data_IF_389829756444
#
_entry.id   IF_389829756444
#
_cell.length_a   1.000
_cell.length_b   1.000
_cell.length_c   1.000
_cell.angle_alpha   90.00
_cell.angle_beta   90.00
_cell.angle_gamma   90.00
#
_symmetry.space_group_name_H-M   'P 1'
#
loop_
_entity.id
_entity.type
_entity.pdbx_description
1 polymer ?
#
# COMPACT_ATOMS: atom_id res chain seq x y z
N UNK A 1 -3.24 -0.73 -10.87
CA UNK A 1 -4.02 0.24 -12.06
C UNK A 1 -5.83 -0.72 -12.15
N UNK A 2 -6.16 0.05 -13.03
CA UNK A 2 -7.53 -0.41 -13.11
C UNK A 2 -7.48 -1.19 -14.49
N UNK A 3 -8.06 -2.20 -14.60
CA UNK A 3 -8.09 -2.85 -16.11
C UNK A 3 -8.45 -2.09 -17.18
N UNK A 4 -8.17 -1.73 -18.09
CA UNK A 4 -8.43 -1.42 -19.40
C UNK A 4 -9.34 -1.43 -20.40
N UNK A 5 -9.78 -2.82 -20.00
CA UNK A 5 -11.03 -3.85 -21.15
C UNK A 5 -12.66 -2.83 -19.97
N UNK A 6 -12.27 -2.38 -18.80
CA UNK A 6 -13.34 -2.01 -17.73
C UNK A 6 -13.68 -0.33 -18.29
N UNK A 7 -12.33 0.27 -18.44
CA UNK A 7 -12.62 1.61 -19.16
C UNK A 7 -13.29 1.81 -20.62
N UNK A 8 -12.76 1.13 -20.97
CA UNK A 8 -13.84 0.56 -22.48
C UNK A 8 -14.86 0.45 -22.83
N UNK A 9 -15.00 -0.54 -21.91
CA UNK A 9 -16.83 -1.11 -21.93
C UNK A 9 -17.72 0.12 -20.61
N UNK A 10 -17.02 0.58 -20.14
CA UNK A 10 -17.91 1.20 -19.24
C UNK A 10 -17.50 2.24 -18.09
N UNK A 11 -17.13 3.53 -19.14
CA UNK A 11 -16.01 4.69 -18.94
C UNK A 11 -17.29 5.03 -17.73
N UNK A 12 -18.20 5.40 -17.85
CA UNK A 12 -19.07 6.47 -17.05
C UNK A 12 -19.26 5.85 -15.86
N UNK A 13 -19.29 4.55 -15.57
CA UNK A 13 -19.69 3.94 -14.57
C UNK A 13 -18.12 4.04 -13.89
N UNK A 14 -17.24 4.28 -14.47
CA UNK A 14 -15.94 4.23 -13.62
C UNK A 14 -15.07 5.56 -13.16
N UNK A 15 -15.74 6.81 -13.84
CA UNK A 15 -15.74 8.27 -14.31
C UNK A 15 -16.90 8.29 -12.72
N UNK A 16 -18.23 8.10 -12.47
CA UNK A 16 -18.95 8.11 -11.14
C UNK A 16 -18.28 7.69 -10.09
N UNK A 17 -17.53 6.12 -10.34
CA UNK A 17 -16.35 5.48 -9.27
C UNK A 17 -15.74 6.75 -8.45
N UNK A 18 -15.17 7.04 -9.63
CA UNK A 18 -13.89 7.82 -9.45
C UNK A 18 -14.31 9.39 -9.27
N UNK A 19 -15.09 9.75 -9.47
CA UNK A 19 -15.62 10.88 -8.72
C UNK A 19 -16.57 10.98 -7.37
N UNK A 20 -16.51 10.01 -6.99
CA UNK A 20 -17.23 9.71 -5.42
C UNK A 20 -15.77 9.89 -4.56
N UNK A 21 -14.39 9.50 -5.08
CA UNK A 21 -13.40 9.56 -4.28
C UNK A 21 -12.82 11.41 -4.45
N UNK A 22 -13.51 12.25 -4.97
CA UNK A 22 -13.31 13.70 -4.85
C UNK A 22 -12.19 13.91 -6.24
N UNK A 23 -11.28 12.90 -7.34
CA UNK A 23 -10.16 12.73 -7.88
C UNK A 23 -11.14 13.63 -9.36
N UNK A 24 -9.64 13.70 -10.02
CA UNK A 24 -10.47 14.00 -11.05
C UNK A 24 -10.91 13.41 -12.34
N UNK A 25 -12.00 12.44 -12.84
CA UNK A 25 -12.04 11.68 -13.94
C UNK A 25 -11.43 11.79 -15.30
N UNK A 26 -10.88 12.99 -15.48
CA UNK A 26 -10.65 13.12 -17.14
C UNK A 26 -9.33 12.34 -17.54
N UNK A 27 -8.67 11.86 -16.17
CA UNK A 27 -7.77 10.74 -16.81
C UNK A 27 -8.35 9.42 -17.54
N UNK A 28 -9.58 9.17 -16.92
CA UNK A 28 -10.22 8.04 -17.70
C UNK A 28 -10.74 8.37 -19.45
N UNK A 29 -10.90 9.39 -19.76
CA UNK A 29 -11.21 9.16 -20.98
C UNK A 29 -9.63 9.40 -21.96
N UNK A 30 -8.33 10.04 -21.19
CA UNK A 30 -7.01 9.71 -22.04
C UNK A 30 -6.86 9.11 -22.66
N UNK A 31 -6.84 7.89 -21.15
CA UNK A 31 -6.77 6.45 -20.92
C UNK A 31 -7.33 5.78 -22.17
N UNK A 32 -9.26 6.26 -22.35
CA UNK A 32 -9.95 5.21 -23.13
C UNK A 32 -9.50 5.77 -24.71
N UNK A 33 -8.87 6.97 -24.93
CA UNK A 33 -8.57 7.48 -26.36
C UNK A 33 -6.86 7.39 -26.77
N UNK A 34 -6.00 6.92 -25.52
CA UNK A 34 -4.53 6.57 -25.87
C UNK A 34 -4.92 4.64 -26.25
N UNK A 35 -5.89 3.49 -25.60
CA UNK A 35 -6.37 3.00 -25.68
C UNK A 35 -6.89 2.69 -27.05
N UNK A 36 -7.79 3.32 -27.62
CA UNK A 36 -7.99 3.11 -29.01
C UNK A 36 -7.10 3.36 -29.85
N UNK A 37 -5.99 4.29 -29.53
CA UNK A 37 -4.80 4.51 -30.58
C UNK A 37 -4.12 2.94 -30.60
N UNK A 38 -3.70 3.11 -29.59
CA UNK A 38 -3.00 1.48 -29.64
C UNK A 38 -3.93 0.57 -30.57
N UNK A 39 -4.73 -0.11 -30.05
CA UNK A 39 -5.57 -0.90 -30.86
C UNK A 39 -5.52 -0.82 -32.26
N UNK A 40 -5.62 0.92 -32.70
CA UNK A 40 -5.63 1.41 -34.19
C UNK A 40 -4.28 0.65 -34.87
N UNK A 41 -3.21 0.89 -34.19
CA UNK A 41 -1.81 1.13 -34.40
C UNK A 41 -1.72 -0.70 -34.68
N UNK A 42 -2.39 -1.20 -33.50
CA UNK A 42 -2.06 -2.60 -33.42
C UNK A 42 -2.83 -3.38 -34.69
N UNK A 43 -3.90 -2.68 -34.98
CA UNK A 43 -4.51 -3.65 -36.19
C UNK A 43 -4.00 -3.42 -37.39
N UNK A 44 -2.88 -2.36 -38.01
CA UNK A 44 -2.57 -1.95 -39.08
C UNK A 44 -1.19 -2.42 -39.08
N UNK A 45 -0.33 -2.89 -37.93
CA UNK A 45 0.96 -3.93 -37.70
C UNK A 45 0.29 -4.86 -38.32
N UNK A 46 -0.58 -5.63 -37.51
CA UNK A 46 -1.16 -6.41 -37.79
C UNK A 46 -1.47 -7.28 -39.61
N UNK A 47 -2.04 -6.48 -40.21
CA UNK A 47 -2.78 -6.32 -41.17
C UNK A 47 -1.30 -6.54 -42.11
N UNK A 48 -0.15 -5.30 -42.15
CA UNK A 48 0.87 -4.85 -42.64
C UNK A 48 1.86 -6.97 -42.86
N UNK A 49 1.86 -6.87 -41.56
CA UNK A 49 2.29 -8.31 -41.46
C UNK A 49 2.28 -9.47 -42.38
N UNK A 50 0.68 -9.91 -42.42
CA UNK A 50 0.14 -10.82 -43.14
C UNK A 50 0.33 -10.39 -44.57
N UNK A 51 0.70 -8.84 -45.03
CA UNK A 51 0.54 -8.79 -46.41
C UNK A 51 2.07 -9.22 -46.63
N UNK A 52 2.72 -8.82 -45.99
CA UNK A 52 4.52 -8.99 -45.78
C UNK A 52 5.07 -10.60 -45.94
N UNK A 53 4.06 -11.42 -45.04
CA UNK A 53 3.92 -12.92 -44.74
C UNK A 53 3.67 -13.88 -46.74
N UNK A 54 2.20 -12.86 -47.16
CA UNK A 54 1.52 -13.15 -48.42
C UNK A 54 2.81 -12.87 -49.39
N UNK A 55 3.27 -11.75 -49.34
CA UNK A 55 3.99 -11.36 -50.62
C UNK A 55 5.45 -12.41 -50.40
N UNK A 56 6.02 -12.63 -49.17
CA UNK A 56 7.42 -13.29 -49.25
C UNK A 56 7.12 -15.02 -49.77
N UNK A 57 5.64 -15.49 -49.43
CA UNK A 57 5.09 -16.77 -50.49
C UNK A 57 5.29 -16.62 -51.83
N UNK A 58 4.54 -15.31 -51.98
CA UNK A 58 4.56 -15.10 -53.58
C UNK A 58 6.08 -14.72 -54.51
N UNK A 59 6.65 -13.93 -53.73
CA UNK A 59 8.19 -14.13 -54.16
C UNK A 59 8.57 -15.22 -54.73
N UNK A 60 9.06 -16.04 -53.38
CA UNK A 60 9.23 -17.21 -53.32
C UNK A 60 8.89 -18.41 -54.82
N UNK A 61 7.86 -18.05 -54.98
CA UNK A 61 7.19 -19.03 -56.13
C UNK A 61 7.88 -18.28 -57.39
N UNK A 62 7.48 -16.99 -57.98
CA UNK A 62 8.39 -15.93 -58.62
C UNK A 62 9.36 -16.93 -58.93
N UNK A 63 10.66 -16.77 -58.12
CA UNK A 63 12.03 -16.95 -58.23
C UNK A 63 12.09 -18.56 -58.67
N UNK A 64 11.14 -19.59 -57.83
CA UNK A 64 11.35 -20.67 -59.04
C UNK A 64 10.70 -20.81 -59.93
N UNK A 65 9.65 -19.81 -60.28
CA UNK A 65 9.23 -20.19 -61.83
C UNK A 65 10.13 -19.39 -62.98
N UNK A 66 11.32 -18.78 -62.51
CA UNK A 66 12.06 -18.19 -63.49
C UNK A 66 11.57 -16.70 -63.33
N UNK A 67 10.52 -16.02 -62.72
CA UNK A 67 10.31 -14.86 -63.14
C UNK A 67 10.60 -13.44 -62.45
N UNK A 68 11.89 -13.71 -62.13
CA UNK A 68 12.95 -12.66 -61.43
C UNK A 68 12.42 -11.31 -61.35
N UNK A 69 11.88 -10.35 -62.91
CA UNK A 69 11.76 -8.70 -62.77
C UNK A 69 10.02 -9.02 -62.08
N UNK A 70 9.47 -9.72 -62.08
CA UNK A 70 7.87 -9.78 -61.19
C UNK A 70 8.50 -9.54 -59.84
N UNK A 71 9.36 -10.85 -59.54
CA UNK A 71 9.72 -11.11 -58.20
C UNK A 71 10.83 -9.52 -57.53
N UNK A 72 10.84 -8.92 -58.06
CA UNK A 72 11.80 -7.45 -57.72
C UNK A 72 10.92 -6.63 -57.32
N UNK A 73 9.63 -6.47 -58.05
CA UNK A 73 8.64 -6.05 -57.76
C UNK A 73 7.83 -5.92 -56.41
N UNK A 74 7.77 -6.77 -56.22
CA UNK A 74 7.16 -7.99 -54.91
C UNK A 74 8.14 -7.57 -54.19
N UNK A 75 9.12 -7.61 -54.08
CA UNK A 75 10.38 -7.27 -52.98
C UNK A 75 10.15 -6.04 -52.74
N UNK A 76 10.46 -5.11 -53.65
CA UNK A 76 10.71 -3.84 -53.38
C UNK A 76 9.00 -3.03 -52.44
N UNK A 77 7.71 -3.88 -52.68
CA UNK A 77 6.83 -3.83 -51.83
C UNK A 77 6.77 -4.15 -50.12
N UNK A 78 7.53 -5.61 -50.47
CA UNK A 78 7.82 -6.17 -49.44
C UNK A 78 8.55 -5.09 -48.20
N UNK A 79 9.65 -4.58 -48.66
CA UNK A 79 10.68 -3.58 -48.38
C UNK A 79 10.30 -2.72 -47.51
N UNK A 80 9.33 -1.65 -48.15
CA UNK A 80 8.65 -0.80 -47.59
C UNK A 80 7.88 -0.46 -47.03
N UNK A 81 6.55 -2.05 -46.59
CA UNK A 81 5.96 -2.20 -45.36
C UNK A 81 6.73 -2.40 -44.39
N UNK A 82 7.95 -3.27 -44.69
CA UNK A 82 8.48 -3.73 -43.65
C UNK A 82 8.79 -2.48 -42.73
N UNK A 83 9.66 -1.34 -43.35
CA UNK A 83 9.99 0.16 -42.52
C UNK A 83 8.59 0.42 -42.19
N UNK A 84 7.22 0.13 -42.91
CA UNK A 84 6.54 0.54 -42.31
C UNK A 84 6.16 0.18 -40.72
N UNK A 85 5.89 -1.19 -40.81
CA UNK A 85 5.91 -1.94 -39.55
C UNK A 85 6.92 -1.45 -38.63
N UNK A 86 8.48 -1.23 -38.80
CA UNK A 86 8.77 -1.12 -37.97
C UNK A 86 8.94 0.61 -37.75
N UNK A 87 8.07 1.87 -38.16
CA UNK A 87 7.43 2.89 -37.51
C UNK A 87 6.54 2.51 -36.43
N UNK A 88 5.46 1.95 -37.31
CA UNK A 88 4.59 1.35 -36.05
C UNK A 88 4.50 0.79 -35.26
N UNK A 89 5.64 -0.10 -34.83
CA UNK A 89 6.28 -0.62 -33.76
C UNK A 89 6.57 0.46 -32.58
N UNK A 90 7.45 1.11 -33.03
CA UNK A 90 8.25 2.43 -32.06
C UNK A 90 6.78 3.39 -31.73
N UNK A 91 5.97 3.27 -32.73
CA UNK A 91 4.84 4.24 -32.23
C UNK A 91 3.53 3.56 -31.29
N UNK A 92 3.59 2.37 -31.57
CA UNK A 92 3.06 1.28 -30.83
C UNK A 92 3.52 0.98 -29.15
N UNK A 93 5.58 1.40 -29.26
CA UNK A 93 5.57 1.37 -27.79
C UNK A 93 6.01 2.51 -27.26
N UNK A 94 4.97 3.48 -28.05
CA UNK A 94 5.25 5.17 -27.62
C UNK A 94 3.89 5.13 -26.77
N UNK A 95 2.74 4.61 -27.32
CA UNK A 95 1.45 4.63 -26.99
C UNK A 95 1.17 3.81 -25.81
N UNK A 96 1.77 2.34 -25.65
CA UNK A 96 1.66 1.75 -24.97
C UNK A 96 2.13 2.47 -23.54
N UNK A 97 3.26 3.15 -23.60
CA UNK A 97 4.35 3.58 -22.31
C UNK A 97 3.36 4.90 -21.96
N UNK A 98 2.40 5.58 -23.26
CA UNK A 98 1.46 6.75 -22.52
C UNK A 98 0.38 6.49 -22.05
N UNK A 99 -0.46 5.43 -22.39
CA UNK A 99 -1.60 4.79 -21.86
C UNK A 99 -1.22 3.76 -20.88
N UNK A 100 0.17 3.25 -20.45
CA UNK A 100 0.47 3.08 -19.01
C UNK A 100 0.90 4.08 -18.14
N UNK A 101 1.61 5.18 -18.21
CA UNK A 101 1.57 6.28 -17.54
C UNK A 101 -0.11 6.81 -16.76
N UNK A 102 -1.13 7.05 -17.97
CA UNK A 102 -2.20 7.21 -17.56
C UNK A 102 -2.38 6.71 -16.59
N UNK A 103 -2.91 5.79 -16.52
CA UNK A 103 -3.57 4.21 -15.71
C UNK A 103 -2.78 4.11 -14.28
N UNK A 104 -1.54 4.11 -14.07
CA UNK A 104 -0.55 4.83 -13.14
C UNK A 104 -0.97 5.86 -12.46
N UNK A 105 -1.90 6.85 -12.81
CA UNK A 105 -2.10 7.76 -11.94
C UNK A 105 -3.44 7.88 -11.74
N UNK A 106 -4.58 7.40 -12.65
CA UNK A 106 -5.59 6.78 -12.22
C UNK A 106 -6.11 5.89 -10.64
N UNK A 107 -6.44 6.27 -9.86
CA UNK A 107 -7.23 5.70 -8.46
C UNK A 107 -7.51 4.46 -8.69
N UNK A 108 -7.58 3.67 -7.54
CA UNK A 108 -8.79 2.35 -7.67
C UNK A 108 -9.97 2.58 -7.28
N UNK A 109 -11.05 2.09 -7.67
CA UNK A 109 -12.49 2.31 -7.83
C UNK A 109 -12.53 2.27 -6.27
N UNK A 110 -13.33 2.91 -5.34
CA UNK A 110 -13.77 2.39 -4.19
C UNK A 110 -15.44 1.16 -4.30
N UNK A 111 -15.08 0.65 -3.08
CA UNK A 111 -16.26 -0.66 -3.01
C UNK A 111 -17.44 0.13 -3.02
N UNK A 112 -18.68 -0.36 -3.82
CA UNK A 112 -19.76 0.26 -4.06
C UNK A 112 -20.49 -0.05 -2.80
N UNK A 113 -20.18 -0.15 -1.51
CA UNK A 113 -20.76 -0.05 -0.33
C UNK A 113 -19.97 0.56 0.70
N UNK A 114 -18.46 1.10 0.34
CA UNK A 114 -17.97 2.47 1.14
C UNK A 114 -19.02 3.41 1.02
N UNK A 115 -18.55 4.04 2.40
CA UNK A 115 -19.18 5.31 2.84
C UNK A 115 -18.74 6.18 1.91
N UNK A 116 -20.01 7.36 1.23
CA UNK A 116 -19.67 8.76 0.24
C UNK A 116 -18.83 9.52 1.41
N UNK A 117 -18.55 10.30 1.20
CA UNK A 117 -17.69 11.52 1.81
C UNK A 117 -16.46 11.64 0.75
N UNK A 118 -15.92 13.15 1.65
CA UNK A 118 -14.62 13.78 0.81
C UNK A 118 -13.74 13.61 1.81
N UNK A 119 -13.89 13.94 3.29
CA UNK A 119 -12.70 13.96 4.41
C UNK A 119 -12.18 12.76 5.21
N UNK A 120 -11.88 13.18 6.13
CA UNK A 120 -11.69 11.97 7.76
C UNK A 120 -13.05 12.75 8.45
N UNK A 121 -13.78 13.67 8.27
CA UNK A 121 -14.62 14.14 8.62
C UNK A 121 -15.85 13.16 8.20
N UNK A 122 -15.89 12.58 7.59
CA UNK A 122 -17.03 11.64 6.81
C UNK A 122 -17.01 10.37 7.02
N UNK A 123 -16.36 9.66 7.70
CA UNK A 123 -15.78 8.80 8.49
C UNK A 123 -16.60 8.27 9.34
N UNK A 124 -17.19 6.72 8.88
CA UNK A 124 -18.11 6.54 9.80
C UNK A 124 -17.45 6.00 10.92
N UNK A 125 -17.79 6.09 12.10
CA UNK A 125 -17.47 5.27 13.50
C UNK A 125 -18.36 4.08 13.48
N UNK A 126 -17.76 2.89 13.25
CA UNK A 126 -18.66 1.58 13.95
C UNK A 126 -18.42 1.01 14.75
N UNK A 127 -17.73 1.13 15.57
CA UNK A 127 -17.65 1.32 16.83
C UNK A 127 -16.77 1.50 17.75
N UNK A 128 -16.73 1.94 19.34
CA UNK A 128 -15.95 2.29 20.15
C UNK A 128 -15.93 1.20 21.57
N UNK A 129 -15.12 0.63 21.64
CA UNK A 129 -14.51 0.22 22.91
C UNK A 129 -14.05 0.82 24.28
N UNK A 130 -14.40 0.52 25.20
CA UNK A 130 -13.18 0.86 26.49
C UNK A 130 -13.16 2.38 26.88
N UNK A 131 -13.98 3.47 26.05
CA UNK A 131 -13.61 4.39 26.26
C UNK A 131 -14.70 5.60 26.94
N UNK A 132 -14.21 6.04 27.88
CA UNK A 132 -15.04 6.87 28.75
C UNK A 132 -14.30 8.92 29.23
N UNK A 133 -14.90 9.32 28.53
CA UNK A 133 -14.42 10.69 28.35
C UNK A 133 -13.76 11.17 29.52
N UNK A 134 -14.97 10.98 30.74
CA UNK A 134 -14.93 11.07 31.96
C UNK A 134 -13.66 10.28 33.02
N UNK A 135 -13.50 9.38 32.59
CA UNK A 135 -12.75 8.07 33.29
C UNK A 135 -11.20 8.38 33.25
N UNK A 136 -10.35 8.90 32.65
CA UNK A 136 -8.94 9.35 32.99
C UNK A 136 -8.58 10.47 33.81
N UNK A 137 -7.85 10.06 35.18
CA UNK A 137 -7.70 10.69 35.85
C UNK A 137 -6.18 11.84 35.52
N UNK A 138 -6.09 13.00 35.72
CA UNK A 138 -4.91 13.90 35.84
C UNK A 138 -3.70 13.67 35.36
N UNK A 139 -3.53 12.62 36.14
CA UNK A 139 -1.86 12.19 35.84
C UNK A 139 -2.09 11.34 34.55
N UNK A 140 -3.06 11.10 33.88
CA UNK A 140 -3.11 9.82 32.56
C UNK A 140 -3.18 11.28 31.42
N UNK A 141 -3.88 13.01 31.57
CA UNK A 141 -4.08 13.94 30.92
C UNK A 141 -2.48 14.62 30.74
N UNK A 142 -1.41 13.54 31.00
CA UNK A 142 0.04 14.35 30.44
C UNK A 142 0.41 13.78 29.13
N UNK A 143 0.97 14.37 28.00
CA UNK A 143 1.25 13.71 26.96
C UNK A 143 2.65 12.75 27.10
N UNK A 144 2.47 11.91 25.83
CA UNK A 144 3.87 11.01 26.01
C UNK A 144 5.17 11.86 25.89
N UNK A 145 5.30 12.67 25.51
CA UNK A 145 6.55 13.13 25.26
C UNK A 145 6.63 14.03 26.38
N UNK A 146 6.26 14.74 27.07
CA UNK A 146 6.58 15.04 28.69
C UNK A 146 6.79 14.08 29.08
N UNK A 147 6.04 12.90 29.26
CA UNK A 147 6.06 11.69 29.90
C UNK A 147 7.29 10.93 29.74
N UNK A 148 7.84 10.88 28.77
CA UNK A 148 9.23 10.28 27.94
C UNK A 148 10.30 11.04 28.44
N UNK A 149 9.84 12.27 28.60
CA UNK A 149 11.48 12.82 29.01
C UNK A 149 11.43 12.98 30.43
N UNK A 150 10.04 12.99 30.99
CA UNK A 150 10.57 13.22 32.42
C UNK A 150 11.01 11.42 33.52
N UNK A 151 10.71 10.47 33.19
CA UNK A 151 11.34 9.20 32.52
C UNK A 151 12.99 8.91 32.10
N UNK A 152 12.70 9.62 31.17
CA UNK A 152 14.14 9.36 30.48
C UNK A 152 14.19 8.28 29.20
N UNK A 153 12.56 7.82 28.91
CA UNK A 153 12.40 7.12 28.22
C UNK A 153 11.89 7.75 26.45
N UNK A 154 12.10 8.54 26.44
CA UNK A 154 12.24 8.73 25.00
C UNK A 154 13.02 10.45 24.94
N UNK A 155 13.58 10.64 23.72
CA UNK A 155 14.75 11.48 23.87
C UNK A 155 14.41 12.22 22.35
N UNK A 156 13.53 13.46 22.24
CA UNK A 156 13.40 13.71 20.84
C UNK A 156 14.37 15.08 20.58
N UNK A 157 15.24 15.73 21.23
CA UNK A 157 16.16 16.60 21.68
C UNK A 157 17.60 16.25 20.87
N UNK A 158 18.18 14.70 20.97
CA UNK A 158 18.86 14.64 20.86
C UNK A 158 18.74 13.34 19.07
N UNK A 159 17.55 13.14 19.06
CA UNK A 159 17.58 12.92 17.51
C UNK A 159 17.22 13.89 16.89
N UNK A 160 16.87 15.05 16.72
CA UNK A 160 16.74 15.99 16.27
C UNK A 160 17.81 16.94 16.08
N UNK A 161 19.02 16.49 17.01
CA UNK A 161 20.24 17.13 16.84
C UNK A 161 21.21 15.96 15.42
N UNK A 162 20.69 14.45 15.33
CA UNK A 162 21.29 13.78 14.48
C UNK A 162 20.30 13.38 13.12
N UNK A 163 19.41 14.13 13.21
CA UNK A 163 18.42 13.80 11.83
C UNK A 163 17.57 14.94 11.57
N UNK A 164 17.01 15.83 12.05
CA UNK A 164 16.44 16.82 12.18
C UNK A 164 15.01 16.75 12.69
N UNK A 165 14.22 17.79 12.53
CA UNK A 165 12.82 17.73 13.27
C UNK A 165 11.92 16.30 13.19
N UNK A 166 10.77 16.05 13.41
CA UNK A 166 10.17 15.13 13.31
C UNK A 166 10.59 13.41 13.50
N UNK A 167 12.31 13.46 14.02
CA UNK A 167 12.76 11.93 14.43
C UNK A 167 12.93 11.81 15.92
N UNK A 168 12.40 10.26 16.34
CA UNK A 168 12.58 10.11 17.41
C UNK A 168 13.70 9.35 18.09
N UNK A 169 13.94 9.67 19.04
CA UNK A 169 14.60 8.50 19.83
C UNK A 169 14.61 7.94 21.43
N UNK A 170 14.09 6.49 21.41
CA UNK A 170 13.60 5.50 22.55
C UNK A 170 14.79 5.30 22.88
N UNK A 171 14.67 5.13 24.57
CA UNK A 171 15.66 4.87 25.18
C UNK A 171 15.62 4.07 26.80
N UNK A 172 16.25 3.58 27.15
CA UNK A 172 15.79 2.27 28.35
C UNK A 172 15.35 1.28 27.89
N UNK A 173 14.50 1.47 29.31
CA UNK A 173 12.71 1.05 29.23
C UNK A 173 11.74 1.34 27.93
N UNK A 174 11.79 2.56 27.41
CA UNK A 174 11.08 3.21 26.15
C UNK A 174 12.17 2.28 25.13
N UNK A 175 13.07 1.72 25.03
CA UNK A 175 13.44 1.22 23.94
C UNK A 175 13.23 -0.28 24.09
N UNK A 176 13.27 -1.03 24.93
CA UNK A 176 12.56 -1.96 25.32
C UNK A 176 10.82 -2.31 25.62
N UNK A 177 10.44 -1.27 25.45
CA UNK A 177 8.77 -1.36 25.31
C UNK A 177 8.41 -1.43 23.94
N UNK A 178 8.86 -0.72 23.07
CA UNK A 178 9.32 -0.55 21.76
C UNK A 178 9.66 -1.82 21.00
N UNK A 179 10.66 -2.73 21.34
CA UNK A 179 10.98 -4.14 21.30
C UNK A 179 9.60 -5.06 21.33
N UNK A 180 9.74 -4.67 22.68
CA UNK A 180 8.52 -5.33 23.30
C UNK A 180 6.49 -5.72 22.33
N UNK A 181 6.45 -4.35 21.77
CA UNK A 181 5.57 -4.37 21.26
C UNK A 181 5.62 -4.51 19.28
N UNK A 182 6.72 -4.71 18.71
CA UNK A 182 6.92 -5.26 17.82
C UNK A 182 6.82 -6.55 18.05
N UNK A 183 7.40 -7.59 18.96
CA UNK A 183 7.62 -8.90 19.44
C UNK A 183 6.23 -9.28 19.69
N UNK A 184 5.41 -8.85 20.20
CA UNK A 184 3.98 -8.83 20.69
C UNK A 184 3.26 -9.13 19.51
N UNK A 185 3.46 -8.08 18.32
CA UNK A 185 2.46 -7.77 17.47
C UNK A 185 2.75 -9.21 16.28
N UNK A 186 4.26 -9.61 16.24
CA UNK A 186 4.83 -10.23 15.69
C UNK A 186 3.90 -11.60 15.81
N UNK A 187 4.18 -12.16 17.47
CA UNK A 187 3.90 -13.46 17.91
C UNK A 187 1.79 -13.61 17.90
N UNK A 188 1.15 -12.66 17.76
CA UNK A 188 -0.21 -12.22 17.75
C UNK A 188 -0.44 -13.21 16.35
N UNK A 189 0.00 -13.21 15.52
CA UNK A 189 -0.47 -13.12 14.13
C UNK A 189 0.59 -14.77 13.52
N UNK A 190 1.54 -15.24 14.07
CA UNK A 190 2.22 -16.63 13.55
C UNK A 190 1.28 -17.72 13.81
N UNK A 191 0.36 -17.64 14.20
CA UNK A 191 -0.22 -18.76 13.89
C UNK A 191 -1.43 -18.79 12.28
N UNK A 192 -1.08 -18.01 11.79
CA UNK A 192 -2.19 -17.51 10.50
C UNK A 192 -0.95 -16.90 9.86
N UNK A 193 0.13 -16.34 10.19
CA UNK A 193 1.21 -15.51 8.96
C UNK A 193 2.46 -15.58 8.89
N UNK A 194 3.05 -15.72 7.75
CA UNK A 194 4.00 -16.53 7.62
C UNK A 194 4.99 -15.01 7.63
N UNK A 195 6.08 -15.22 8.27
CA UNK A 195 6.86 -13.91 8.87
C UNK A 195 7.90 -13.32 7.56
N UNK A 196 7.76 -12.60 7.39
CA UNK A 196 9.04 -12.67 6.18
C UNK A 196 9.65 -11.40 7.06
N UNK A 197 11.20 -11.51 6.69
CA UNK A 197 11.64 -10.09 7.13
C UNK A 197 12.44 -9.50 5.80
N UNK A 198 11.37 -8.48 4.72
CA UNK A 198 12.06 -7.79 3.59
C UNK A 198 13.09 -6.77 3.76
N UNK A 199 13.90 -6.42 2.32
CA UNK A 199 14.94 -5.46 2.10
C UNK A 199 13.90 -4.06 2.13
N UNK A 200 14.03 -3.25 3.12
CA UNK A 200 13.75 -1.71 3.76
C UNK A 200 14.15 -0.74 2.77
N UNK A 201 14.94 -1.08 1.73
CA UNK A 201 15.18 -0.52 0.63
C UNK A 201 15.08 -1.10 -0.89
N UNK A 202 13.91 -0.52 -1.95
CA UNK A 202 13.76 -0.98 -3.09
C UNK A 202 13.87 -0.48 -4.41
N UNK A 203 13.74 -1.02 -5.11
CA UNK A 203 13.85 -0.68 -6.68
C UNK A 203 12.21 0.13 -7.02
N UNK A 204 12.30 1.53 -8.17
CA UNK A 204 11.46 2.26 -8.21
C UNK A 204 10.35 1.69 -8.71
N UNK A 205 10.23 -0.09 -9.78
CA UNK A 205 9.30 -1.23 -10.23
C UNK A 205 8.49 -1.43 -8.76
N UNK A 206 9.15 -1.61 -7.84
CA UNK A 206 8.83 -2.27 -6.76
C UNK A 206 7.84 -1.29 -5.74
N UNK A 207 7.85 0.44 -5.61
CA UNK A 207 7.22 1.03 -5.06
C UNK A 207 6.00 1.49 -6.16
N UNK A 208 6.24 1.24 -7.71
CA UNK A 208 5.03 1.17 -8.53
C UNK A 208 4.08 0.01 -8.70
N UNK A 209 4.88 -1.19 -8.36
CA UNK A 209 3.59 -2.52 -8.01
C UNK A 209 2.36 -2.52 -6.88
N UNK A 210 2.48 -1.47 -5.57
CA UNK A 210 1.72 -0.95 -4.88
C UNK A 210 0.93 0.02 -5.24
N UNK A 211 1.61 1.18 -6.03
CA UNK A 211 0.61 2.32 -5.85
C UNK A 211 0.95 3.74 -5.56
N UNK A 212 2.23 3.24 -4.54
CA UNK A 212 3.19 4.43 -4.08
C UNK A 212 3.80 5.57 -5.29
N UNK A 213 4.45 4.85 -6.18
CA UNK A 213 5.12 5.47 -7.47
C UNK A 213 3.29 5.63 -8.07
N UNK A 214 4.02 6.57 -9.38
CA UNK A 214 4.19 7.96 -9.19
C UNK A 214 4.10 9.07 -8.15
N UNK A 215 2.20 8.59 -7.81
CA UNK A 215 1.61 9.93 -7.28
C UNK A 215 2.10 10.25 -5.88
N UNK A 216 3.05 9.41 -4.77
CA UNK A 216 3.44 9.73 -3.68
C UNK A 216 5.23 9.87 -3.86
N UNK A 217 5.59 10.39 -5.37
CA UNK A 217 7.32 10.81 -5.25
C UNK A 217 7.79 11.61 -3.97
N UNK A 218 7.04 12.41 -3.57
CA UNK A 218 7.45 13.46 -2.54
C UNK A 218 7.42 13.33 -1.02
N UNK A 219 6.69 12.04 -1.52
CA UNK A 219 6.40 11.98 0.12
C UNK A 219 7.57 10.71 0.82
N UNK A 220 7.97 10.19 -0.24
CA UNK A 220 9.27 9.05 -0.20
C UNK A 220 10.92 9.15 -0.19
N UNK A 221 11.41 8.86 0.67
CA UNK A 221 12.59 9.22 0.38
C UNK A 221 13.36 8.48 -0.84
N UNK A 222 13.92 8.99 -1.64
CA UNK A 222 14.22 8.68 -2.59
C UNK A 222 16.07 8.06 -2.49
N UNK A 223 16.67 7.51 -2.52
CA UNK A 223 18.23 7.21 -2.75
C UNK A 223 19.03 7.10 -4.13
N UNK A 224 18.65 8.48 -4.85
CA UNK A 224 18.98 8.85 -5.97
C UNK A 224 20.41 7.95 -6.84
N UNK A 225 21.52 7.94 -6.35
CA UNK A 225 22.86 7.75 -7.01
C UNK A 225 22.42 5.86 -7.13
N UNK A 226 21.64 5.86 -6.52
CA UNK A 226 21.49 4.00 -6.07
C UNK A 226 19.88 3.62 -7.41
N UNK A 227 19.51 4.85 -7.48
CA UNK A 227 17.84 4.45 -7.80
C UNK A 227 17.21 3.80 -6.95
N UNK A 228 17.24 3.81 -5.69
CA UNK A 228 16.72 2.82 -4.70
C UNK A 228 15.69 4.03 -3.66
N UNK A 229 14.78 3.30 -3.23
CA UNK A 229 13.82 3.89 -2.47
C UNK A 229 13.65 3.61 -0.96
N UNK A 230 13.91 4.05 0.20
CA UNK A 230 13.30 3.65 1.09
C UNK A 230 11.50 3.70 1.40
N UNK A 231 11.30 2.47 2.21
CA UNK A 231 9.94 2.03 1.92
C UNK A 231 8.62 2.64 2.93
N UNK A 232 7.37 3.01 2.72
CA UNK A 232 7.29 4.05 3.46
C UNK A 232 6.34 2.39 3.94
N UNK A 233 6.22 1.53 4.57
CA UNK A 233 5.32 0.08 4.66
C UNK A 233 6.03 -0.98 4.31
N UNK A 234 5.88 -2.37 4.74
CA UNK A 234 6.23 -3.28 4.32
C UNK A 234 5.25 -3.83 3.87
N UNK A 235 4.19 -3.46 3.26
CA UNK A 235 3.54 -3.66 2.30
C UNK A 235 4.33 -3.53 0.76
N UNK A 236 5.06 -2.50 0.55
CA UNK A 236 6.08 -2.60 -0.49
C UNK A 236 6.57 -3.74 -1.37
N UNK A 237 6.97 -3.80 -0.09
CA UNK A 237 8.41 -5.18 -0.77
C UNK A 237 7.44 -6.52 -0.70
N UNK A 238 6.47 -6.65 0.60
CA UNK A 238 5.64 -7.72 0.70
C UNK A 238 4.88 -8.26 -0.61
N UNK A 239 4.21 -6.78 -1.50
CA UNK A 239 3.64 -7.25 -2.55
C UNK A 239 4.60 -7.27 -3.98
N UNK A 240 5.76 -7.54 -4.06
CA UNK A 240 6.71 -7.64 -4.88
C UNK A 240 7.88 -8.89 -4.70
N UNK A 241 6.85 -9.57 -3.21
CA UNK A 241 7.81 -10.95 -3.59
C UNK A 241 7.33 -11.51 -4.36
N UNK A 242 5.98 -11.80 -4.94
CA UNK A 242 5.92 -12.54 -5.50
C UNK A 242 5.28 -11.67 -7.06
N UNK A 243 5.72 -10.78 -7.56
CA UNK A 243 5.95 -10.07 -9.04
C UNK A 243 6.46 -10.60 -10.10
N UNK A 244 5.37 -10.56 -11.05
CA UNK A 244 5.50 -11.42 -12.15
C UNK A 244 5.20 -12.64 -12.42
N UNK A 245 4.86 -13.52 -11.31
CA UNK A 245 4.59 -14.40 -10.84
C UNK A 245 2.86 -15.31 -11.17
N UNK A 246 2.78 -16.40 -11.39
CA UNK A 246 1.61 -17.15 -11.50
C UNK A 246 1.04 -18.22 -10.77
N UNK A 247 0.71 -17.88 -9.47
CA UNK A 247 0.44 -18.40 -8.26
C UNK A 247 -0.56 -19.61 -9.06
N UNK A 248 -0.32 -21.00 -7.89
CA UNK A 248 -1.53 -21.87 -7.76
C UNK A 248 -2.67 -21.40 -7.15
N UNK A 249 -3.85 -21.50 -7.28
CA UNK A 249 -5.13 -21.09 -6.29
C UNK A 249 -5.07 -21.74 -4.98
N UNK A 250 -4.90 -23.22 -5.08
CA UNK A 250 -4.17 -23.94 -3.96
C UNK A 250 -3.77 -23.18 -2.67
N UNK A 251 -2.70 -22.45 -2.67
CA UNK A 251 -1.42 -21.67 -2.61
C UNK A 251 -2.27 -20.27 -1.87
N UNK A 252 -3.90 -19.86 -2.02
CA UNK A 252 -4.44 -18.93 -1.92
C UNK A 252 -5.38 -19.11 -0.55
N UNK A 253 -5.59 -18.15 0.20
CA UNK A 253 -4.90 -16.78 0.46
C UNK A 253 -3.13 -17.37 0.72
N UNK A 254 -2.55 -16.67 0.43
CA UNK A 254 -0.94 -16.52 0.93
C UNK A 254 -0.95 -15.00 1.97
N UNK A 255 -0.71 -15.71 3.13
CA UNK A 255 -0.84 -14.54 3.99
C UNK A 255 0.79 -14.32 4.54
N UNK A 256 1.19 -12.67 4.52
CA UNK A 256 2.30 -12.54 5.52
C UNK A 256 2.27 -11.69 6.30
N UNK A 257 3.55 -11.43 6.57
CA UNK A 257 3.73 -10.04 8.14
C UNK A 257 4.96 -10.04 8.15
N UNK A 258 5.53 -9.03 8.45
CA UNK A 258 6.64 -8.49 8.27
C UNK A 258 7.10 -7.11 9.12
N UNK A 259 7.57 -6.97 10.56
CA UNK A 259 8.33 -6.37 10.63
C UNK A 259 9.64 -5.49 10.23
N UNK A 260 9.02 -4.16 9.90
CA UNK A 260 10.17 -2.84 9.48
C UNK A 260 10.17 -1.61 10.21
N UNK A 261 11.56 -0.84 9.72
CA UNK A 261 11.05 0.27 9.92
C UNK A 261 10.70 0.99 8.67
N UNK A 262 9.59 1.71 8.39
CA UNK A 262 9.21 2.62 7.06
C UNK A 262 9.61 4.05 7.75
N UNK A 263 9.47 4.85 6.15
CA UNK A 263 10.06 5.78 6.01
C UNK A 263 9.05 6.95 4.92
N UNK A 264 8.95 8.17 5.78
CA UNK A 264 7.95 8.97 4.84
C UNK A 264 8.41 10.22 5.28
N UNK A 265 8.32 11.14 4.13
CA UNK A 265 9.11 12.46 4.47
C UNK A 265 8.16 13.48 4.50
N UNK A 266 6.66 13.07 5.04
CA UNK A 266 5.72 14.05 5.61
C UNK A 266 5.60 15.43 4.98
N UNK A 267 5.55 15.67 3.47
CA UNK A 267 5.88 16.45 2.76
C UNK A 267 4.39 17.61 2.93
N UNK A 268 3.67 17.10 3.34
CA UNK A 268 2.18 17.80 3.31
C UNK A 268 1.60 18.20 4.87
N UNK A 269 2.63 17.77 5.96
CA UNK A 269 2.53 17.83 7.10
C UNK A 269 2.24 19.42 7.57
N UNK A 270 2.66 20.58 6.89
CA UNK A 270 2.67 21.77 7.34
C UNK A 270 1.32 22.06 8.15
N UNK A 271 1.39 22.94 8.90
CA UNK A 271 0.29 23.13 10.18
C UNK A 271 -0.49 22.09 11.01
N UNK A 272 0.11 20.36 11.00
CA UNK A 272 -0.33 19.24 11.80
C UNK A 272 0.26 19.48 12.80
N UNK A 273 -0.18 18.85 13.73
CA UNK A 273 0.83 18.53 14.82
C UNK A 273 1.88 17.57 15.31
N UNK A 274 3.11 17.77 15.19
CA UNK A 274 4.17 17.19 14.40
C UNK A 274 4.85 16.37 16.34
N UNK A 275 4.49 16.96 17.51
CA UNK A 275 5.03 16.80 18.63
C UNK A 275 5.27 15.35 19.48
N UNK A 276 6.11 15.15 19.65
CA UNK A 276 6.30 13.50 20.50
C UNK A 276 6.28 12.31 19.41
N UNK A 277 5.51 11.30 19.19
CA UNK A 277 5.44 10.91 18.32
C UNK A 277 3.92 10.93 17.38
N UNK A 278 3.39 11.68 17.21
CA UNK A 278 2.42 11.80 16.77
C UNK A 278 2.34 11.55 14.84
N UNK A 279 3.84 12.30 14.82
CA UNK A 279 4.09 12.18 13.26
C UNK A 279 5.55 12.10 12.86
N UNK A 280 6.11 11.11 12.47
CA UNK A 280 7.87 10.80 12.68
C UNK A 280 7.89 10.79 10.99
N UNK A 281 8.62 10.54 10.57
CA UNK A 281 9.83 10.42 9.39
C UNK A 281 10.26 9.00 9.22
N UNK A 282 10.53 8.39 10.46
CA UNK A 282 11.11 7.07 10.72
C UNK A 282 10.05 6.26 11.83
N UNK A 283 9.59 5.00 11.71
CA UNK A 283 8.75 4.58 12.43
C UNK A 283 8.77 2.75 12.47
N UNK A 284 8.73 2.52 13.26
CA UNK A 284 8.18 0.94 13.34
C UNK A 284 7.28 0.35 13.12
N UNK A 285 6.50 -0.65 12.32
CA UNK A 285 5.63 -1.25 11.61
C UNK A 285 4.98 -2.53 11.17
N UNK A 286 4.59 -3.24 12.66
CA UNK A 286 3.74 -4.54 12.30
C UNK A 286 3.23 -4.88 10.97
N UNK A 287 3.38 -5.51 9.89
CA UNK A 287 2.34 -5.44 8.62
C UNK A 287 1.94 -6.56 8.34
N UNK A 288 0.35 -6.96 8.55
CA UNK A 288 -0.26 -7.78 8.23
C UNK A 288 -0.24 -7.94 6.16
N UNK A 289 -0.15 -8.83 5.66
CA UNK A 289 -0.66 -8.99 4.23
C UNK A 289 -1.22 -10.13 3.76
N UNK A 290 -2.20 -9.89 2.89
CA UNK A 290 -2.41 -11.03 1.64
C UNK A 290 -2.58 -10.98 0.38
N UNK A 291 -2.68 -12.05 -0.63
CA UNK A 291 -2.71 -12.32 -1.64
C UNK A 291 -3.77 -13.49 -1.61
N UNK A 292 -5.28 -13.26 -2.15
CA UNK A 292 -6.10 -14.29 -1.84
C UNK A 292 -7.24 -13.87 -3.37
N UNK A 293 -7.85 -15.10 -3.55
CA UNK A 293 -8.71 -15.12 -4.99
C UNK A 293 -10.19 -14.09 -4.48
N UNK A 294 -10.44 -13.49 -5.67
CA UNK A 294 -12.10 -12.32 -5.34
C UNK A 294 -12.67 -12.59 -4.18
N UNK A 295 -13.21 -14.30 -4.32
CA UNK A 295 -14.28 -14.82 -3.35
C UNK A 295 -13.62 -14.79 -1.98
N UNK A 296 -12.56 -14.57 -1.49
CA UNK A 296 -11.66 -14.80 -0.50
C UNK A 296 -12.11 -13.12 -0.04
N UNK A 297 -11.93 -12.29 -0.50
CA UNK A 297 -11.08 -11.27 -0.38
C UNK A 297 -12.09 -10.52 0.98
N UNK A 298 -13.45 -10.61 0.84
CA UNK A 298 -14.02 -10.38 2.23
C UNK A 298 -13.99 -10.66 3.39
N UNK A 299 -13.82 -11.59 3.27
CA UNK A 299 -13.37 -12.57 4.83
C UNK A 299 -12.08 -12.02 5.19
N UNK A 300 -11.31 -12.40 3.79
CA UNK A 300 -9.40 -11.94 4.43
C UNK A 300 -9.42 -10.57 5.10
N UNK A 301 -10.21 -9.36 4.69
CA UNK A 301 -10.16 -7.91 5.06
C UNK A 301 -10.58 -8.02 6.35
N UNK A 302 -11.93 -8.54 6.90
CA UNK A 302 -12.18 -8.57 8.31
C UNK A 302 -11.30 -9.36 9.48
N UNK A 303 -10.79 -10.43 8.93
CA UNK A 303 -9.75 -11.38 9.19
C UNK A 303 -8.72 -10.24 9.80
N UNK A 304 -7.80 -9.44 8.79
CA UNK A 304 -7.19 -8.62 8.73
C UNK A 304 -7.58 -8.15 10.26
N UNK A 305 -8.44 -7.14 9.95
CA UNK A 305 -9.35 -6.25 11.06
C UNK A 305 -9.06 -6.72 12.80
N UNK A 306 -10.10 -8.06 12.22
CA UNK A 306 -10.32 -8.48 13.40
C UNK A 306 -8.71 -8.79 14.80
N UNK A 307 -7.90 -9.31 13.64
CA UNK A 307 -6.54 -9.68 14.11
C UNK A 307 -5.99 -7.90 15.00
N UNK A 308 -5.82 -7.25 13.55
CA UNK A 308 -5.38 -5.65 14.43
C UNK A 308 -5.63 -5.37 15.76
N UNK A 309 -7.55 -5.54 15.76
CA UNK A 309 -8.05 -4.97 16.64
C UNK A 309 -8.11 -5.57 18.33
N UNK A 310 -8.25 -7.05 17.84
CA UNK A 310 -7.65 -7.93 18.85
C UNK A 310 -6.68 -7.36 19.48
N UNK A 311 -4.95 -6.93 18.89
CA UNK A 311 -4.23 -6.69 19.39
C UNK A 311 -3.94 -5.50 20.51
N UNK A 312 -5.07 -4.47 19.56
CA UNK A 312 -5.01 -3.38 20.62
C UNK A 312 -6.31 -3.49 21.91
N UNK A 313 -7.13 -4.40 21.57
CA UNK A 313 -8.31 -4.94 22.73
C UNK A 313 -7.42 -5.51 23.66
N UNK A 314 -6.35 -6.19 23.76
CA UNK A 314 -5.84 -6.75 24.66
C UNK A 314 -4.23 -6.23 25.83
N UNK A 315 -4.06 -4.97 24.98
CA UNK A 315 -3.05 -3.68 25.81
C UNK A 315 -4.12 -2.76 26.44
N UNK A 316 -6.00 -3.63 26.62
CA UNK A 316 -6.42 -2.73 27.49
C UNK A 316 -6.40 -1.16 26.70
N UNK A 317 -6.30 -0.66 25.74
CA UNK A 317 -6.38 0.57 25.10
C UNK A 317 -7.79 1.08 24.54
N UNK A 318 -8.56 2.02 24.97
CA UNK A 318 -9.46 2.70 24.52
C UNK A 318 -9.25 3.06 23.21
N UNK A 319 -10.28 2.47 22.12
CA UNK A 319 -9.68 2.32 20.84
C UNK A 319 -11.46 2.58 19.91
N UNK A 320 -11.20 3.27 18.82
CA UNK A 320 -12.56 2.86 18.05
C UNK A 320 -12.14 2.58 16.68
N UNK A 321 -13.35 1.90 16.16
CA UNK A 321 -12.89 1.39 14.45
C UNK A 321 -13.80 2.26 13.92
N UNK A 322 -13.20 3.25 12.91
CA UNK A 322 -13.83 3.47 11.66
C UNK A 322 -14.00 3.02 10.32
N UNK A 323 -15.14 2.92 8.98
CA UNK A 323 -15.35 2.87 7.80
C UNK A 323 -14.72 4.41 6.90
N UNK A 324 -13.98 4.01 6.63
CA UNK A 324 -13.23 5.49 5.50
C UNK A 324 -14.37 5.55 5.14
N UNK A 325 -14.25 6.78 4.78
CA UNK A 325 -15.42 7.16 3.53
C UNK A 325 -14.28 7.86 1.57
N UNK A 326 -15.17 7.40 0.86
CA UNK A 326 -14.58 6.98 -0.53
C UNK A 326 -13.15 7.94 -0.49
N UNK A 327 -12.96 9.68 -0.37
CA UNK A 327 -12.28 10.23 -0.41
C UNK A 327 -11.09 10.41 0.87
N UNK A 328 -11.44 9.63 1.61
CA UNK A 328 -10.52 9.40 2.70
C UNK A 328 -9.26 8.11 2.61
N UNK A 329 -10.22 7.33 2.06
CA UNK A 329 -9.42 5.63 1.66
C UNK A 329 -8.43 5.98 0.52
N UNK A 330 -6.82 5.28 0.44
CA UNK A 330 -5.74 5.17 -0.31
C UNK A 330 -6.28 5.32 -1.65
N UNK A 331 -5.26 6.10 -2.51
CA UNK A 331 -4.92 5.81 -3.50
C UNK A 331 -5.61 4.29 -4.34
N UNK A 332 -4.83 3.42 -3.60
CA UNK A 332 -4.82 1.97 -3.97
C UNK A 332 -6.01 1.28 -3.32
N UNK A 333 -6.70 1.42 -2.33
CA UNK A 333 -7.62 1.00 -1.84
C UNK A 333 -9.04 0.84 -2.18
N UNK A 334 -9.75 0.18 -2.15
CA UNK A 334 -11.23 0.58 -2.40
C UNK A 334 -12.20 0.41 -1.66
N UNK A 335 -11.75 -0.46 -0.09
CA UNK A 335 -12.44 -0.57 1.09
C UNK A 335 -11.40 -0.46 1.95
N UNK A 336 -11.27 0.63 3.13
CA UNK A 336 -10.62 0.16 4.40
C UNK A 336 -11.26 1.14 5.36
N UNK A 337 -10.75 0.26 6.46
CA UNK A 337 -11.05 0.51 8.14
C UNK A 337 -9.49 0.96 8.67
N UNK A 338 -10.13 1.88 9.94
CA UNK A 338 -9.20 2.18 10.83
C UNK A 338 -9.29 2.15 11.79
N UNK A 339 -8.20 1.89 12.51
CA UNK A 339 -8.29 1.04 14.18
C UNK A 339 -7.72 3.13 14.93
N UNK A 340 -8.68 3.27 15.65
CA UNK A 340 -8.05 4.78 16.42
C UNK A 340 -7.89 4.21 17.52
N UNK A 341 -6.62 4.56 18.59
CA UNK A 341 -6.34 4.46 20.25
C UNK A 341 -6.92 6.11 20.53
N UNK A 342 -7.24 6.27 21.76
CA UNK A 342 -7.38 7.23 22.14
C UNK A 342 -6.32 7.13 23.77
N UNK A 343 -5.53 8.42 22.95
CA UNK A 343 -4.62 9.42 23.85
C UNK A 343 -5.09 10.46 24.90
N UNK A 344 -4.83 9.70 26.31
CA UNK A 344 -5.89 10.95 27.08
C UNK A 344 -4.85 11.90 27.64
N UNK A 345 -3.22 11.79 27.28
CA UNK A 345 -2.52 13.11 26.86
C UNK A 345 -2.44 13.76 26.42
N UNK A 346 -2.72 13.47 24.83
CA UNK A 346 -2.90 14.63 23.75
C UNK A 346 -4.15 14.53 23.33
N UNK A 347 -4.88 14.35 24.31
CA UNK A 347 -6.49 14.32 24.44
C UNK A 347 -7.13 14.38 22.55
N UNK A 348 -6.46 13.29 22.34
CA UNK A 348 -7.07 12.76 20.40
C UNK A 348 -6.92 11.18 20.20
N UNK A 349 -7.50 11.10 19.57
CA UNK A 349 -7.95 9.84 19.08
C UNK A 349 -6.54 9.54 17.76
N UNK A 350 -5.89 8.28 17.71
CA UNK A 350 -4.10 8.01 16.85
C UNK A 350 -4.75 7.02 16.36
N UNK A 351 -4.73 7.29 15.04
CA UNK A 351 -4.85 5.99 13.87
C UNK A 351 -3.60 5.23 14.52
N UNK A 352 -3.91 3.28 14.34
CA UNK A 352 -3.19 2.39 14.83
C UNK A 352 -2.65 1.49 13.80
N UNK A 353 -3.72 1.48 13.35
CA UNK A 353 -3.80 0.66 12.27
C UNK A 353 -5.23 0.94 11.14
N UNK A 354 -4.56 1.10 9.91
CA UNK A 354 -5.40 1.29 8.52
C UNK A 354 -5.43 -0.16 7.83
N UNK A 355 -7.09 -0.83 7.35
CA UNK A 355 -6.97 -1.93 6.97
C UNK A 355 -7.36 -2.00 5.57
N UNK A 356 -6.51 -2.17 4.39
CA UNK A 356 -7.38 -1.80 3.02
C UNK A 356 -7.19 -3.25 2.47
N UNK A 357 -8.22 -3.42 1.30
CA UNK A 357 -8.65 -4.52 0.40
C UNK A 357 -8.91 -3.45 -1.01
N UNK A 358 -7.34 -3.50 -1.76
CA UNK A 358 -6.81 -3.12 -2.92
C UNK A 358 -7.53 -3.55 -4.35
N UNK A 359 -8.64 -4.64 -4.15
CA UNK A 359 -8.94 -5.68 -5.16
C UNK A 359 -7.45 -6.18 -5.70
N UNK A 360 -7.86 -5.93 -7.09
CA UNK A 360 -6.76 -6.47 -8.13
C UNK A 360 -6.38 -5.56 -8.45
N UNK A 361 -5.79 -4.36 -8.50
CA UNK A 361 -5.11 -3.06 -8.42
C UNK A 361 -3.65 -2.90 -8.65
N UNK A 362 -3.44 -3.57 -7.20
CA UNK A 362 -1.92 -3.93 -7.01
C UNK A 362 -1.45 -4.70 -7.81
N UNK A 363 -1.97 -6.08 -7.94
CA UNK A 363 -2.07 -7.30 -8.92
C UNK A 363 -1.89 -7.07 -10.38
N UNK A 364 -2.46 -5.99 -10.23
CA UNK A 364 -2.48 -5.54 -12.28
C UNK A 364 -1.04 -4.62 -12.92
N UNK A 365 -0.72 -4.13 -11.37
CA UNK A 365 1.05 -3.17 -11.40
C UNK A 365 1.52 -4.03 -11.41
N UNK A 366 1.86 -5.37 -10.70
CA UNK A 366 3.07 -5.64 -10.09
C UNK A 366 2.74 -6.97 -11.30
N UNK A 367 1.71 -7.35 -12.17
CA UNK A 367 1.50 -8.34 -12.94
C UNK A 367 1.34 -9.87 -12.07
N UNK A 368 0.85 -9.93 -10.68
CA UNK A 368 0.17 -10.97 -10.00
C UNK A 368 -0.59 -11.72 -10.28
N UNK A 369 -0.81 -12.76 -10.29
CA UNK A 369 -1.93 -13.42 -11.35
C UNK A 369 -1.94 -15.20 -10.21
N UNK A 370 -2.91 -15.82 -10.69
CA UNK A 370 -3.45 -16.92 -10.01
C UNK A 370 -4.14 -18.20 -11.29
N UNK A 371 -3.27 -19.49 -11.32
CA UNK A 371 -4.32 -19.87 -12.38
C UNK A 371 -5.26 -20.59 -11.30
N UNK A 372 -6.57 -20.48 -11.42
CA UNK A 372 -7.91 -21.04 -11.22
C UNK A 372 -8.00 -22.81 -11.56
N UNK A 373 -8.39 -23.43 -10.27
CA UNK A 373 -8.52 -24.77 -10.26
C UNK A 373 -9.53 -25.44 -11.63
N UNK A 374 -9.13 -26.06 -12.47
CA UNK A 374 -10.32 -26.39 -13.72
C UNK A 374 -10.66 -25.69 -14.57
N UNK A 375 -10.00 -24.38 -14.64
CA UNK A 375 -10.22 -23.35 -15.91
C UNK A 375 -9.23 -23.16 -16.36
N UNK A 376 -9.00 -22.79 -17.81
CA UNK A 376 -8.10 -22.56 -18.50
C UNK A 376 -7.59 -20.81 -18.44
N UNK A 377 -6.09 -20.53 -18.35
CA UNK A 377 -6.04 -19.21 -18.72
C UNK A 377 -5.26 -18.98 -16.84
N UNK A 378 -5.17 -17.61 -16.70
CA UNK A 378 -5.24 -17.23 -15.55
C UNK A 378 -5.70 -15.78 -15.00
N UNK A 379 -5.95 -15.46 -13.57
CA UNK A 379 -6.65 -13.93 -13.31
C UNK A 379 -5.83 -13.35 -12.20
N UNK A 380 -5.95 -12.18 -12.14
CA UNK A 380 -5.71 -11.26 -11.40
C UNK A 380 -5.84 -11.73 -9.53
N UNK A 381 -4.29 -11.92 -8.63
CA UNK A 381 -5.05 -11.96 -7.19
C UNK A 381 -5.35 -10.56 -6.66
N UNK A 382 -6.59 -10.38 -5.51
CA UNK A 382 -6.84 -10.08 -4.91
C UNK A 382 -5.71 -9.61 -4.05
N UNK A 383 -5.37 -8.08 -2.99
CA UNK A 383 -4.19 -7.84 -2.37
C UNK A 383 -5.05 -6.97 -1.52
N UNK A 384 -4.58 -7.39 0.11
CA UNK A 384 -5.30 -6.53 1.37
C UNK A 384 -3.78 -6.63 2.18
N UNK A 385 -3.88 -5.42 2.88
CA UNK A 385 -3.10 -4.96 3.82
C UNK A 385 -3.86 -4.55 5.07
N UNK A 386 -2.49 -4.44 6.26
CA UNK A 386 -3.10 -4.14 7.27
C UNK A 386 -2.20 -3.89 8.58
N UNK A 387 -2.01 -2.87 8.81
CA UNK A 387 -1.00 -2.39 10.49
C UNK A 387 -1.53 -3.23 11.41
N UNK A 388 -1.02 -4.59 11.33
CA UNK A 388 -1.21 -5.18 12.84
C UNK A 388 -0.44 -4.43 14.05
N UNK A 389 0.00 -3.45 13.69
CA UNK A 389 0.98 -2.59 14.60
C UNK A 389 1.61 -1.25 14.53
N UNK A 390 0.82 -0.19 14.17
CA UNK A 390 1.94 0.87 14.18
C UNK A 390 2.41 1.76 15.38
N UNK A 391 4.09 1.00 15.91
CA UNK A 391 4.83 0.44 16.79
C UNK A 391 4.59 1.82 17.81
N UNK A 392 4.46 3.12 17.54
CA UNK A 392 4.99 4.81 17.97
C UNK A 392 3.84 4.96 18.56
N UNK A 393 2.53 4.94 17.78
CA UNK A 393 1.07 5.47 18.26
C UNK A 393 0.66 4.82 19.69
N UNK A 394 0.89 3.13 19.32
CA UNK A 394 0.45 2.44 20.35
C UNK A 394 1.12 2.50 21.74
N UNK A 395 2.85 3.00 21.35
CA UNK A 395 3.62 3.10 22.88
C UNK A 395 2.99 4.41 23.32
N UNK A 396 2.62 5.58 23.02
CA UNK A 396 2.02 7.08 22.94
C UNK A 396 0.96 6.57 23.77
N UNK A 397 -0.12 5.90 23.35
CA UNK A 397 -1.32 5.27 23.70
C UNK A 397 -0.83 4.63 25.03
N UNK A 398 -0.04 3.92 25.33
CA UNK A 398 0.29 2.96 26.61
C UNK A 398 0.58 3.98 27.70
N UNK A 399 1.59 4.53 26.92
CA UNK A 399 2.58 5.53 28.65
C UNK A 399 1.41 6.51 28.75
N UNK A 400 0.25 6.78 27.66
CA UNK A 400 -0.22 7.92 27.97
C UNK A 400 -1.30 7.33 29.73
N UNK A 401 -2.28 6.18 28.57
CA UNK A 401 -3.30 5.42 29.35
C UNK A 401 -2.81 4.51 30.71
N UNK A 402 -1.41 4.14 30.82
CA UNK A 402 -0.78 3.63 32.04
C UNK A 402 0.18 4.11 32.83
N UNK A 403 0.21 5.47 32.48
CA UNK A 403 0.56 6.76 34.08
C UNK A 403 -0.23 6.49 35.51
N UNK A 404 0.70 6.58 36.32
CA UNK A 404 0.74 6.09 37.13
C UNK A 404 -0.01 7.55 38.31
N UNK A 405 0.00 7.52 39.21
CA UNK A 405 -0.27 8.85 40.40
C UNK A 405 1.17 9.37 40.60
N UNK A 406 1.88 8.25 40.48
CA UNK A 406 3.41 8.89 41.10
C UNK A 406 3.99 9.12 39.85
N UNK A 407 3.90 8.79 39.05
CA UNK A 407 4.46 9.10 37.60
C UNK A 407 5.34 8.62 36.49
N UNK A 408 5.05 6.77 37.59
CA UNK A 408 5.52 5.69 37.06
C UNK A 408 4.88 5.25 35.45
N UNK A 409 4.89 4.29 35.32
CA UNK A 409 4.17 3.80 34.02
C UNK A 409 3.88 1.95 33.87
N UNK A 410 2.73 1.91 34.42
CA UNK A 410 2.72 0.12 34.56
C UNK A 410 2.52 -0.29 32.84
N UNK A 411 3.47 -1.59 33.08
CA UNK A 411 3.25 -2.72 32.23
C UNK A 411 2.13 -3.48 31.39
N UNK A 412 1.51 -3.08 30.60
CA UNK A 412 0.30 -3.85 30.02
C UNK A 412 0.95 -5.42 30.67
N UNK A 413 -0.80 -6.25 31.19
CA UNK A 413 0.10 -7.68 31.56
C UNK A 413 0.83 -8.62 30.02
N UNK A 414 -0.13 -8.19 29.25
CA UNK A 414 -0.06 -8.94 27.72
C UNK A 414 1.59 -8.78 27.52
N UNK A 415 2.38 -7.64 27.84
CA UNK A 415 3.68 -7.44 27.31
C UNK A 415 4.60 -7.28 28.72
N UNK A 416 4.24 -7.80 29.58
CA UNK A 416 5.18 -8.18 30.63
C UNK A 416 6.20 -8.89 30.77
N UNK A 417 5.76 -10.46 29.73
CA UNK A 417 6.94 -11.69 29.24
C UNK A 417 7.54 -11.01 28.32
N UNK A 418 7.76 -9.78 27.09
CA UNK A 418 8.53 -9.34 26.39
C UNK A 418 9.43 -8.11 27.01
N UNK A 419 9.20 -7.80 28.33
CA UNK A 419 9.93 -6.94 28.91
C UNK A 419 10.82 -7.43 29.72
N UNK A 420 10.52 -9.19 29.87
CA UNK A 420 11.38 -9.89 30.82
C UNK A 420 10.94 -9.67 32.26
N UNK A 421 9.67 -9.43 32.37
CA UNK A 421 8.56 -9.91 33.73
C UNK A 421 8.27 -8.22 34.16
N UNK A 422 9.28 -7.30 33.68
CA UNK A 422 9.47 -5.99 34.53
C UNK A 422 7.37 -5.60 34.14
N UNK A 423 7.30 -5.00 35.51
CA UNK A 423 5.85 -5.12 35.17
C UNK A 423 5.55 -2.99 35.25
N UNK A 424 6.54 -2.46 35.46
CA UNK A 424 6.41 -1.14 35.82
C UNK A 424 7.63 -0.21 35.32
N UNK A 425 7.82 1.21 34.62
CA UNK A 425 8.59 1.73 34.48
C UNK A 425 9.06 3.15 35.36
N UNK A 426 9.60 2.85 36.14
CA UNK A 426 9.65 3.41 37.50
C UNK A 426 10.55 5.00 37.03
N UNK A 427 9.88 6.27 37.88
CA UNK A 427 10.15 7.80 37.53
C UNK A 427 11.88 7.09 38.35
N UNK A 428 13.02 8.08 37.44
CA UNK A 428 14.42 7.81 38.26
C UNK A 428 14.15 8.80 39.42
N UNK A 429 15.38 8.16 39.73
CA UNK A 429 15.49 8.48 41.11
C UNK A 429 16.24 9.71 41.44
#
# INVERSE_FOLDING_TARGET
MLDIKLLRTDPEAVKAAIARRGDDPSGIDRAVDLDAKVRAVGTERDDIRSRVNALSKEIGTLHRDGRGDEASALQDESKTLGEREKSLAAEADELHAALRHELLHIANMPAPDAPDGLTEDDNIVVRVEDYDADGYAEHQKVPHWEIGEQLGILDVDRAVRMSGSMFAMYRRAGAHLLSALINYGLDRNRDAFEQVRPPTVVKTDTMIGTGHLPKFADDAYHLERDDLWAIPTAEVPLTSMVAGEVLDEADLPLRLMAHTSCYRREAGSAGRDTRGLLRVHEFDKVELYAFCTEDQAQAMHMEILERAENAIRDLGLAHRVLDLACGDISGAGARTYDIEVFAPGADRWLEVSSVSWCTDYQARRANIRYRPEGEKGTRFVHSLNGSGLAVPRVWAGIVETYRQPDGSVRIPDVLQPYMGGVTEIPVPG
#
